data_IF_143436446355
#
_entry.id   IF_143436446355
#
_cell.length_a   1.000
_cell.length_b   1.000
_cell.length_c   1.000
_cell.angle_alpha   90.00
_cell.angle_beta   90.00
_cell.angle_gamma   90.00
#
_symmetry.space_group_name_H-M   'P 1'
#
loop_
_entity.id
_entity.type
_entity.pdbx_description
1 polymer ?
#
# COMPACT_ATOMS: atom_id res chain seq x y z
N UNK A 1 -5.65 0.48 4.13
CA UNK A 1 -6.22 -0.85 4.39
C UNK A 1 -5.38 -1.14 3.14
N UNK A 2 -4.39 -2.50 3.88
CA UNK A 2 -3.83 -3.82 2.51
C UNK A 2 -3.94 -5.17 2.68
N UNK A 3 -3.44 -5.64 1.79
CA UNK A 3 -3.72 -7.49 1.92
C UNK A 3 -2.53 -7.89 0.94
N UNK A 4 -2.02 -9.17 1.47
CA UNK A 4 -1.10 -9.46 0.87
C UNK A 4 -1.98 -10.73 0.01
N UNK A 5 -1.53 -10.84 -1.55
CA UNK A 5 -1.94 -11.67 -1.99
C UNK A 5 -0.56 -12.92 -2.92
N UNK A 6 -0.89 -14.32 -2.88
CA UNK A 6 0.07 -15.09 -3.61
C UNK A 6 -0.93 -15.16 -4.82
N UNK A 7 -0.28 -15.21 -6.05
CA UNK A 7 -0.73 -15.73 -7.33
C UNK A 7 -0.48 -17.32 -7.23
N UNK A 8 -1.47 -18.26 -8.10
CA UNK A 8 -1.00 -19.49 -7.55
C UNK A 8 -0.54 -20.32 -9.18
N UNK A 9 -0.36 -19.77 -10.33
CA UNK A 9 0.43 -19.99 -11.02
C UNK A 9 1.93 -19.26 -11.10
N UNK A 10 2.35 -18.27 -11.16
CA UNK A 10 3.39 -17.45 -10.86
C UNK A 10 3.87 -17.94 -9.43
N UNK A 11 3.38 -17.77 -8.22
CA UNK A 11 3.83 -17.86 -6.94
C UNK A 11 4.09 -16.76 -6.85
N UNK A 12 4.09 -15.61 -7.30
CA UNK A 12 4.39 -14.23 -6.96
C UNK A 12 3.72 -13.83 -6.05
N UNK A 13 4.38 -13.06 -5.10
CA UNK A 13 3.63 -12.67 -3.94
C UNK A 13 3.51 -10.99 -3.89
N UNK A 14 2.30 -10.75 -4.05
CA UNK A 14 2.19 -9.29 -4.30
C UNK A 14 1.29 -8.37 -3.03
N UNK A 15 2.14 -7.24 -2.57
CA UNK A 15 1.33 -6.43 -1.20
C UNK A 15 0.62 -5.04 -1.59
N UNK A 16 -0.75 -5.10 -1.70
CA UNK A 16 -1.88 -3.81 -1.89
C UNK A 16 -2.01 -2.98 -1.24
N UNK A 17 -2.10 -2.11 -1.21
CA UNK A 17 -2.57 -0.88 0.02
C UNK A 17 -3.27 0.15 -0.82
N UNK A 18 -4.88 0.42 0.03
CA UNK A 18 -5.43 1.09 -0.61
C UNK A 18 -5.36 2.66 0.83
N UNK A 19 -5.57 3.69 0.43
CA UNK A 19 -5.78 5.19 1.36
C UNK A 19 -5.95 6.36 0.70
N UNK A 20 -6.75 6.93 1.67
CA UNK A 20 -6.88 8.63 1.25
C UNK A 20 -5.35 9.01 0.57
N UNK A 21 -5.34 9.96 -0.07
CA UNK A 21 -4.56 10.72 -1.46
C UNK A 21 -3.30 11.20 -0.04
N UNK A 22 -3.60 12.32 0.88
CA UNK A 22 -2.87 12.72 2.04
C UNK A 22 -2.25 11.69 2.55
N UNK A 23 -2.70 10.19 3.05
CA UNK A 23 -1.94 9.55 3.59
C UNK A 23 -0.81 8.63 2.99
N UNK A 24 -1.32 8.34 1.34
CA UNK A 24 -0.55 7.75 0.74
C UNK A 24 0.64 8.51 -0.63
N UNK A 25 0.54 10.11 -0.41
CA UNK A 25 1.59 10.40 -0.53
C UNK A 25 2.75 10.16 0.30
N UNK A 26 2.83 9.84 1.39
CA UNK A 26 4.24 9.69 2.35
C UNK A 26 4.58 8.38 2.19
N UNK A 27 3.52 7.63 1.78
CA UNK A 27 3.90 6.04 1.66
C UNK A 27 3.56 5.18 0.48
N UNK A 28 3.85 6.21 -0.79
CA UNK A 28 4.28 6.03 -2.17
C UNK A 28 5.64 6.42 -2.71
N UNK A 29 6.08 6.44 -4.19
CA UNK A 29 6.97 6.77 -4.73
C UNK A 29 6.20 8.28 -5.23
N UNK A 30 6.99 9.37 -5.02
CA UNK A 30 6.35 10.34 -5.65
C UNK A 30 6.08 10.72 -7.07
N UNK A 31 4.82 11.30 -7.22
CA UNK A 31 4.30 10.70 -8.15
C UNK A 31 3.38 12.15 -8.81
N UNK A 32 4.16 13.37 -9.39
CA UNK A 32 3.72 14.96 -9.52
C UNK A 32 2.41 14.89 -9.97
N UNK A 33 1.72 14.03 -10.66
CA UNK A 33 0.11 14.47 -11.04
C UNK A 33 -0.72 13.47 -10.27
N UNK A 34 -0.54 13.10 -9.08
CA UNK A 34 -1.30 12.01 -8.42
C UNK A 34 -2.45 13.17 -7.42
N UNK A 35 -1.86 13.80 -6.88
CA UNK A 35 -2.06 14.79 -5.88
C UNK A 35 -3.31 16.24 -6.71
N UNK A 36 -2.84 16.69 -7.66
CA UNK A 36 -3.80 17.30 -8.80
C UNK A 36 -5.13 16.18 -9.41
N UNK A 37 -4.87 15.11 -9.66
CA UNK A 37 -6.30 14.33 -10.03
C UNK A 37 -6.87 14.05 -9.25
N UNK A 38 -6.28 13.26 -7.93
CA UNK A 38 -7.23 13.34 -6.95
C UNK A 38 -7.74 14.80 -6.37
N UNK A 39 -7.22 15.73 -6.50
CA UNK A 39 -7.72 16.97 -6.28
C UNK A 39 -8.99 17.13 -7.39
N UNK A 40 -8.79 17.05 -8.45
CA UNK A 40 -9.71 16.82 -9.71
C UNK A 40 -11.07 15.81 -9.35
N UNK A 41 -11.00 15.04 -9.32
CA UNK A 41 -12.16 14.29 -9.06
C UNK A 41 -13.05 14.51 -7.45
N UNK A 42 -12.08 15.00 -6.59
CA UNK A 42 -12.89 15.03 -5.25
C UNK A 42 -13.36 16.81 -5.79
N UNK A 43 -13.59 17.57 -6.42
CA UNK A 43 -13.73 18.73 -6.98
C UNK A 43 -15.04 18.47 -7.46
N UNK A 44 -15.28 17.25 -8.02
CA UNK A 44 -16.55 16.61 -8.52
C UNK A 44 -17.32 16.03 -7.77
N UNK A 45 -16.98 16.02 -6.47
CA UNK A 45 -17.75 15.69 -5.68
C UNK A 45 -17.61 13.81 -5.05
N UNK A 46 -16.32 13.33 -6.16
CA UNK A 46 -16.02 12.35 -6.09
C UNK A 46 -15.25 11.57 -4.81
N UNK A 47 -15.40 10.79 -4.00
CA UNK A 47 -14.52 9.81 -3.12
C UNK A 47 -13.67 9.19 -3.72
N UNK A 48 -12.61 9.93 -3.70
CA UNK A 48 -10.98 9.34 -4.21
C UNK A 48 -10.40 8.52 -3.18
N UNK A 49 -9.55 6.99 -3.66
CA UNK A 49 -8.73 6.37 -3.12
C UNK A 49 -7.54 5.78 -3.95
N UNK A 50 -6.46 6.56 -3.13
CA UNK A 50 -5.27 5.83 -3.96
C UNK A 50 -4.88 4.06 -3.87
N UNK A 51 -4.88 3.93 -4.90
CA UNK A 51 -4.04 2.32 -4.35
C UNK A 51 -2.45 1.84 -5.29
N UNK A 52 -1.91 1.49 -4.56
CA UNK A 52 -0.51 0.71 -4.87
C UNK A 52 0.12 -0.39 -4.73
N UNK A 53 0.81 -1.16 -5.02
CA UNK A 53 0.89 -2.25 -5.10
C UNK A 53 2.61 -2.57 -5.40
N UNK A 54 3.05 -3.72 -4.92
CA UNK A 54 4.43 -4.05 -4.62
C UNK A 54 4.47 -5.72 -4.63
N UNK A 55 5.71 -6.20 -5.44
CA UNK A 55 6.01 -7.27 -5.16
C UNK A 55 7.23 -7.79 -4.59
N UNK A 56 6.96 -8.49 -3.51
CA UNK A 56 7.39 -9.17 -2.50
C UNK A 56 8.55 -10.46 -2.86
N UNK A 57 9.94 -10.45 -2.09
CA UNK A 57 9.86 -11.33 -1.63
C UNK A 57 9.48 -12.63 -0.72
N UNK A 58 10.03 -13.91 -1.00
CA UNK A 58 10.20 -14.69 -0.03
C UNK A 58 10.60 -14.25 1.52
N UNK A 59 11.20 -13.66 1.54
CA UNK A 59 12.35 -13.01 2.81
C UNK A 59 11.08 -11.79 3.69
N UNK A 60 11.18 -10.94 2.25
CA UNK A 60 9.70 -9.75 2.76
C UNK A 60 8.42 -10.38 3.05
N UNK A 61 8.18 -11.39 2.34
CA UNK A 61 6.91 -11.69 3.04
C UNK A 61 6.82 -12.42 4.32
N UNK A 62 7.96 -12.90 5.24
CA UNK A 62 8.68 -13.85 6.10
C UNK A 62 8.55 -12.94 7.01
N UNK A 63 9.23 -11.80 7.15
CA UNK A 63 9.69 -10.20 7.72
C UNK A 63 8.28 -9.88 8.17
N UNK A 64 7.06 -9.80 7.14
CA UNK A 64 5.97 -9.44 6.89
C UNK A 64 5.21 -9.85 7.85
N UNK A 65 4.79 -10.96 7.74
CA UNK A 65 4.24 -12.13 8.22
C UNK A 65 4.68 -12.16 9.90
N UNK A 66 5.80 -12.19 10.13
CA UNK A 66 6.41 -12.41 12.06
C UNK A 66 6.05 -11.27 12.81
N UNK A 67 5.72 -9.61 11.72
CA UNK A 67 5.49 -8.67 12.41
C UNK A 67 4.00 -8.56 12.53
N UNK A 68 3.55 -8.76 11.56
CA UNK A 68 1.28 -8.91 11.58
C UNK A 68 1.76 -10.02 12.35
N UNK A 69 1.78 -11.11 12.97
CA UNK A 69 1.30 -11.70 14.06
C UNK A 69 1.46 -11.70 15.42
N UNK A 70 1.79 -10.47 15.24
CA UNK A 70 1.81 -10.01 16.80
C UNK A 70 1.06 -9.48 17.88
N UNK A 71 0.55 -9.58 18.94
CA UNK A 71 -1.45 -9.84 18.89
C UNK A 71 -1.44 -7.88 19.33
N UNK A 72 -0.81 -6.98 19.33
CA UNK A 72 -0.76 -5.75 19.08
C UNK A 72 -0.45 -4.91 17.87
N UNK A 73 0.25 -5.51 17.01
CA UNK A 73 0.86 -5.05 15.55
C UNK A 73 -0.26 -3.57 15.04
N UNK A 74 0.36 -2.39 15.27
CA UNK A 74 -0.37 -1.70 14.76
C UNK A 74 1.24 -1.00 13.30
N UNK A 75 0.23 -0.73 12.15
CA UNK A 75 1.34 -0.94 11.44
C UNK A 75 1.79 1.11 11.34
N UNK A 76 3.21 1.14 11.68
CA UNK A 76 3.39 2.48 11.37
C UNK A 76 3.98 2.64 10.16
N UNK A 77 3.31 3.82 9.71
CA UNK A 77 3.72 4.31 8.08
C UNK A 77 5.34 4.46 7.96
N UNK A 78 6.28 4.40 8.57
CA UNK A 78 7.58 3.74 8.39
C UNK A 78 7.61 2.57 7.78
N UNK A 79 6.48 1.52 8.46
CA UNK A 79 7.29 0.02 8.07
C UNK A 79 6.10 -0.15 6.56
N UNK A 80 4.94 0.47 6.68
CA UNK A 80 4.16 0.28 5.23
C UNK A 80 5.29 1.12 4.08
N UNK A 81 6.34 2.28 4.12
CA UNK A 81 6.57 2.50 3.33
C UNK A 81 8.22 1.66 2.37
N UNK A 82 8.35 0.90 3.99
CA UNK A 82 8.80 -0.29 3.26
C UNK A 82 8.73 -1.21 1.92
N UNK A 83 7.03 -1.61 2.16
CA UNK A 83 6.71 -2.27 0.77
C UNK A 83 5.93 -1.69 -0.16
N UNK A 84 5.69 -0.45 0.04
CA UNK A 84 5.02 0.69 -1.15
C UNK A 84 5.64 1.68 -1.22
#
# INVERSE_FOLDING_TARGET
MGIVVRDRATQAIHFYLKGADTVMAGLVQYTPWMEDEAGNLAREGLRTLVVAHRELTEEQYADFASRVNKPHWKPELVFLKRFV
#
